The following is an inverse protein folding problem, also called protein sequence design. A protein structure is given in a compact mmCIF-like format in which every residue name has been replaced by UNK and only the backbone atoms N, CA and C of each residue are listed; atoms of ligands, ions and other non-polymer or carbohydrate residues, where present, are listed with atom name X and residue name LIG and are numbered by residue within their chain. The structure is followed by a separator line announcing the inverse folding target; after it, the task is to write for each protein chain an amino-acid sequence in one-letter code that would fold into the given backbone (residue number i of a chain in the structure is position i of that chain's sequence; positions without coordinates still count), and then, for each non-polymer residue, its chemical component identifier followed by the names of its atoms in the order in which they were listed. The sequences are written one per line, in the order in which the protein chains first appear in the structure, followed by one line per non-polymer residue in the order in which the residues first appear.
data_IF_457987121097
#
_entry.id   IF_457987121097
#
_cell.length_a   1.000
_cell.length_b   1.000
_cell.length_c   1.000
_cell.angle_alpha   90.00
_cell.angle_beta   90.00
_cell.angle_gamma   90.00
#
_symmetry.space_group_name_H-M   'P 1'
#
loop_
_entity.id
_entity.type
_entity.pdbx_description
1 polymer ?
#
# COMPACT_ATOMS: atom_id res chain seq x y z
N UNK A 1 -6.56 24.99 2.85
CA UNK A 1 -6.56 23.48 2.71
C UNK A 1 -4.84 23.12 2.83
N UNK A 2 -4.44 22.88 4.39
CA UNK A 2 -2.87 23.06 4.71
C UNK A 2 -2.16 21.56 4.24
N UNK A 3 -1.24 20.55 4.12
CA UNK A 3 -1.03 19.31 3.43
C UNK A 3 -0.53 19.14 4.94
N UNK A 4 0.55 20.00 5.70
CA UNK A 4 0.80 19.61 7.26
C UNK A 4 -0.42 19.10 8.33
N UNK A 5 -1.77 19.45 8.13
CA UNK A 5 -2.08 19.36 9.14
C UNK A 5 -2.44 17.71 9.51
N UNK A 6 -2.89 17.65 10.52
CA UNK A 6 -3.57 15.93 10.85
C UNK A 6 -4.60 15.69 10.30
N UNK A 7 -5.86 16.37 9.95
CA UNK A 7 -6.60 17.09 9.43
C UNK A 7 -6.76 16.47 7.76
N UNK A 8 -5.84 17.07 7.10
CA UNK A 8 -5.48 16.75 6.10
C UNK A 8 -4.93 15.52 5.61
N UNK A 9 -3.98 15.11 6.23
CA UNK A 9 -2.96 13.56 6.30
C UNK A 9 -4.26 12.81 6.71
N UNK A 10 -5.45 12.56 7.43
CA UNK A 10 -6.03 11.74 7.66
C UNK A 10 -7.58 11.46 6.86
N UNK A 11 -7.93 12.81 6.15
CA UNK A 11 -8.30 12.97 4.82
C UNK A 11 -8.17 11.86 3.61
N UNK A 12 -6.73 12.38 3.54
CA UNK A 12 -5.77 11.30 2.40
C UNK A 12 -6.24 10.50 2.55
N UNK A 13 -5.59 9.58 4.04
CA UNK A 13 -5.37 8.19 4.32
C UNK A 13 -6.90 7.55 3.97
N UNK A 14 -8.34 8.54 4.34
CA UNK A 14 -9.55 8.10 4.08
C UNK A 14 -9.75 7.31 2.39
N UNK A 15 -9.40 8.51 1.72
CA UNK A 15 -9.52 8.98 0.56
C UNK A 15 -8.67 7.25 0.06
N UNK A 16 -7.11 6.89 0.64
CA UNK A 16 -6.37 5.98 0.07
C UNK A 16 -7.12 4.52 0.28
N UNK A 17 -7.78 4.41 1.47
CA UNK A 17 -8.15 3.49 2.00
C UNK A 17 -9.27 2.89 1.25
N UNK A 18 -10.34 3.73 0.99
CA UNK A 18 -11.34 3.85 0.06
C UNK A 18 -11.08 3.06 -1.71
N UNK A 19 -10.54 3.77 -1.73
CA UNK A 19 -9.78 3.45 -3.41
C UNK A 19 -8.62 2.43 -3.47
N UNK A 20 -8.39 1.79 -2.33
CA UNK A 20 -7.65 0.06 -2.13
C UNK A 20 -8.99 -0.47 -2.02
N UNK A 21 -9.46 -0.87 -1.12
CA UNK A 21 -10.63 -1.56 -1.00
C UNK A 21 -11.80 -1.76 -2.17
N UNK A 22 -11.32 -0.50 -3.66
CA UNK A 22 -12.34 -0.49 -4.73
C UNK A 22 -11.60 -1.43 -5.67
N UNK A 23 -10.11 -0.98 -5.48
CA UNK A 23 -9.07 -1.77 -6.51
C UNK A 23 -9.20 -3.28 -5.93
N UNK A 24 -8.91 -4.08 -5.01
CA UNK A 24 -8.68 -4.99 -4.21
C UNK A 24 -9.53 -5.75 -3.99
N UNK A 25 -11.01 -5.31 -4.31
CA UNK A 25 -12.39 -5.73 -4.10
C UNK A 25 -13.04 -6.71 -5.17
N UNK A 26 -13.33 -7.76 -5.09
CA UNK A 26 -14.15 -8.71 -6.29
C UNK A 26 -14.75 -7.80 -7.53
N UNK A 27 -15.52 -7.07 -6.52
CA UNK A 27 -16.25 -6.73 -7.45
C UNK A 27 -15.82 -5.21 -7.89
N UNK A 28 -15.76 -4.86 -8.99
CA UNK A 28 -15.59 -3.61 -9.37
C UNK A 28 -16.57 -2.41 -9.24
N UNK A 29 -15.78 -1.36 -8.46
CA UNK A 29 -15.97 -0.12 -7.76
C UNK A 29 -15.81 1.38 -8.49
N UNK A 30 -16.19 2.08 -8.62
CA UNK A 30 -15.36 3.34 -8.73
C UNK A 30 -14.67 4.30 -7.92
N UNK A 31 -13.48 4.18 -7.99
CA UNK A 31 -12.13 5.14 -7.17
C UNK A 31 -12.39 6.36 -7.46
N UNK A 32 -11.88 6.98 -6.29
CA UNK A 32 -11.68 9.02 -6.66
C UNK A 32 -10.58 9.23 -6.93
N UNK A 33 -10.03 9.41 -8.19
CA UNK A 33 -8.95 9.25 -8.57
C UNK A 33 -7.99 8.43 -8.62
N UNK A 34 -6.62 8.04 -8.47
CA UNK A 34 -5.50 7.27 -8.25
C UNK A 34 -4.97 7.01 -7.02
N UNK A 35 -5.11 7.71 -6.10
CA UNK A 35 -3.90 7.52 -5.32
C UNK A 35 -4.56 6.18 -4.19
N UNK A 36 -3.92 5.35 -3.98
CA UNK A 36 -4.18 4.05 -3.11
C UNK A 36 -3.13 4.21 -1.72
N UNK A 37 -3.61 3.33 -0.70
CA UNK A 37 -2.43 2.97 0.19
C UNK A 37 -1.75 2.07 -0.37
N UNK A 38 -0.50 1.84 -0.13
CA UNK A 38 0.63 1.01 -0.23
C UNK A 38 -0.01 -0.46 0.24
N UNK A 39 -0.18 -1.72 0.11
CA UNK A 39 -0.77 -2.66 0.91
C UNK A 39 0.51 -3.17 2.16
N UNK A 40 1.13 -2.53 2.65
CA UNK A 40 1.89 -2.39 3.77
C UNK A 40 0.98 -1.85 5.06
N UNK A 41 1.39 -2.50 6.32
CA UNK A 41 1.03 -1.79 7.89
C UNK A 41 2.17 -1.80 8.62
N UNK A 42 2.50 -0.48 9.39
CA UNK A 42 3.18 -0.59 10.83
C UNK A 42 3.03 -0.93 11.55
N UNK A 43 3.43 -2.29 12.46
CA UNK A 43 3.45 -2.65 13.13
C UNK A 43 3.74 -2.15 14.55
N UNK A 44 2.90 -2.70 16.05
CA UNK A 44 3.35 -1.49 17.04
C UNK A 44 5.00 -1.34 17.51
N UNK A 45 5.86 -2.53 17.37
CA UNK A 45 6.96 -3.02 17.15
C UNK A 45 7.85 -1.59 15.99
N UNK A 46 7.25 -1.04 15.59
CA UNK A 46 8.05 -0.51 14.00
C UNK A 46 8.31 -1.52 12.46
N UNK A 47 7.89 -2.43 12.79
CA UNK A 47 7.99 -3.29 11.77
C UNK A 47 7.02 -3.00 10.59
N UNK A 48 7.81 -2.78 9.41
CA UNK A 48 6.58 -2.88 7.84
C UNK A 48 6.25 -4.52 7.32
N UNK A 49 4.87 -4.81 8.13
CA UNK A 49 4.78 -6.09 7.61
C UNK A 49 3.44 -6.10 6.42
N UNK A 50 3.08 -7.29 5.72
CA UNK A 50 2.28 -7.26 5.00
C UNK A 50 0.48 -6.42 5.57
N UNK A 51 -0.21 -5.94 4.42
CA UNK A 51 -1.27 -5.36 4.81
C UNK A 51 -2.33 -7.05 4.83
N UNK A 52 -2.73 -7.19 6.04
CA UNK A 52 -3.64 -8.73 6.37
C UNK A 52 -4.71 -9.07 5.24
N UNK A 53 -4.39 -10.42 4.54
CA UNK A 53 -4.56 -10.74 3.09
C UNK A 53 -4.09 -10.37 2.14
N UNK A 54 -3.78 -9.76 1.73
CA UNK A 54 -2.32 -9.00 0.35
C UNK A 54 -0.94 -9.27 0.71
N UNK A 55 -0.28 -10.72 0.62
CA UNK A 55 1.49 -10.87 0.70
C UNK A 55 1.89 -10.53 -0.43
N UNK A 56 0.59 -10.51 -2.06
CA UNK A 56 1.21 -10.48 -3.30
C UNK A 56 0.52 -9.44 -3.66
N UNK A 57 1.19 -8.66 -4.37
CA UNK A 57 0.29 -7.70 -5.44
C UNK A 57 -0.51 -8.60 -6.38
N UNK A 58 -1.80 -7.70 -6.76
CA UNK A 58 -3.42 -8.45 -7.48
C UNK A 58 -2.97 -8.83 -9.00
N UNK A 59 -2.90 -10.09 -8.95
CA UNK A 59 -2.69 -10.14 -11.09
C UNK A 59 -1.56 -10.88 -10.90
N UNK A 60 -0.17 -9.89 -10.42
CA UNK A 60 0.91 -10.64 -10.64
C UNK A 60 1.78 -10.99 -10.11
N UNK A 61 1.55 -11.51 -9.12
CA UNK A 61 1.62 -12.96 -7.93
C UNK A 61 3.36 -12.27 -7.31
N UNK A 62 3.53 -10.70 -7.30
CA UNK A 62 4.91 -10.60 -6.86
C UNK A 62 4.90 -10.28 -5.32
N UNK A 63 5.90 -10.79 -4.44
CA UNK A 63 5.92 -10.16 -3.08
C UNK A 63 5.92 -8.91 -2.69
N UNK A 64 4.83 -8.02 -2.00
CA UNK A 64 4.90 -6.97 -1.58
C UNK A 64 6.03 -6.19 -0.87
N UNK A 65 6.24 -7.37 0.27
CA UNK A 65 7.94 -6.63 0.53
C UNK A 65 9.11 -7.37 0.02
N UNK A 66 8.96 -7.55 -1.35
CA UNK A 66 10.07 -8.24 -2.11
C UNK A 66 10.70 -9.62 -1.42
N UNK A 67 11.79 -9.51 -1.80
CA UNK A 67 12.66 -11.00 -1.50
C UNK A 67 13.81 -10.44 -1.72
N UNK A 68 15.19 -10.89 -0.42
CA UNK A 68 16.52 -10.54 -1.12
C UNK A 68 16.78 -11.86 -2.86
N UNK A 69 17.77 -11.46 -3.16
CA UNK A 69 18.32 -11.88 -4.37
C UNK A 69 19.57 -12.48 -3.98
N UNK A 70 19.89 -13.26 -4.91
CA UNK A 70 21.32 -13.02 -4.72
C UNK A 70 22.46 -12.35 -5.40
N UNK A 71 22.07 -10.93 -6.32
CA UNK A 71 22.44 -10.48 -7.12
C UNK A 71 23.34 -9.46 -6.69
N UNK A 72 24.04 -8.79 -6.31
CA UNK A 72 24.93 -7.81 -5.91
C UNK A 72 24.19 -6.59 -5.50
N UNK A 73 24.34 -5.55 -4.45
CA UNK A 73 24.00 -4.95 -4.08
C UNK A 73 23.87 -3.47 -4.92
N UNK A 74 25.07 -3.36 -5.67
CA UNK A 74 25.93 -2.43 -6.29
C UNK A 74 24.70 -2.69 -7.54
N UNK A 75 24.16 -3.49 -7.86
CA UNK A 75 22.62 -3.25 -9.00
C UNK A 75 21.53 -3.33 -8.60
N UNK A 76 21.64 -3.35 -7.45
CA UNK A 76 19.79 -3.47 -7.08
C UNK A 76 19.26 -1.96 -6.32
N UNK A 77 20.40 -1.64 -5.39
CA UNK A 77 20.14 -0.20 -4.75
C UNK A 77 20.42 1.04 -4.89
#
# INVERSE_FOLDING_TARGET
MEPQTVECVRHVIEIARYNWNAFAGDEYKKMKGHLMQYPVQISKNKDVTNLPGFECFLDVGGKILGAPTTLPDALTT
#
